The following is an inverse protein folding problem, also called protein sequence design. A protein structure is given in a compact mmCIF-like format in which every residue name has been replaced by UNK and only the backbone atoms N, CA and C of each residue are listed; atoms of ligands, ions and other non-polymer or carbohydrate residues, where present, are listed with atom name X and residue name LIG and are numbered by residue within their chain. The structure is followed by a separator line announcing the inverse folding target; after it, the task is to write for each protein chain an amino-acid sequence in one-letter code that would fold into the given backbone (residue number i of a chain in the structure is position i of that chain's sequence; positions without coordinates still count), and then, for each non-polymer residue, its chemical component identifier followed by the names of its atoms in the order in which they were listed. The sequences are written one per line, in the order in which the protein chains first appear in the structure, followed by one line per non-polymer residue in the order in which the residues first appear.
data_IF_597988594662
#
_entry.id   IF_597988594662
#
_cell.length_a   1.000
_cell.length_b   1.000
_cell.length_c   1.000
_cell.angle_alpha   90.00
_cell.angle_beta   90.00
_cell.angle_gamma   90.00
#
_symmetry.space_group_name_H-M   'P 1'
#
loop_
_entity.id
_entity.type
_entity.pdbx_description
1 polymer ?
#
# COMPACT_ATOMS: atom_id res chain seq x y z
N UNK A 1 7.13 -6.80 -5.19
CA UNK A 1 8.10 -5.63 -5.12
C UNK A 1 7.48 -4.74 -4.45
N UNK A 2 8.04 -4.06 -3.34
CA UNK A 2 7.69 -2.94 -2.48
C UNK A 2 7.13 -1.57 -3.85
N UNK A 3 6.18 -0.84 -3.66
CA UNK A 3 5.90 0.42 -4.26
C UNK A 3 5.85 1.11 -3.38
N UNK A 4 4.95 1.16 -2.41
CA UNK A 4 4.57 2.20 -1.31
C UNK A 4 4.45 2.10 0.00
N UNK A 5 4.68 2.47 0.67
CA UNK A 5 4.35 2.26 1.97
C UNK A 5 3.20 3.41 2.56
N UNK A 6 2.50 2.87 3.21
CA UNK A 6 1.08 3.62 3.33
C UNK A 6 1.27 3.93 5.14
N UNK A 7 1.09 5.21 5.65
CA UNK A 7 1.17 4.90 6.84
C UNK A 7 -0.22 4.83 7.66
N UNK A 8 -1.72 3.80 6.89
CA UNK A 8 -2.22 3.43 7.83
C UNK A 8 -3.02 2.76 6.84
N UNK A 9 -3.54 1.79 7.29
CA UNK A 9 -4.20 0.66 6.77
C UNK A 9 -5.51 1.60 5.62
N UNK A 10 -6.56 2.73 5.73
CA UNK A 10 -7.36 3.71 5.46
C UNK A 10 -6.46 4.12 4.13
N UNK A 11 -4.85 4.71 4.27
CA UNK A 11 -4.36 4.80 3.60
C UNK A 11 -3.79 3.75 2.18
N UNK A 12 -3.76 2.80 2.93
CA UNK A 12 -3.38 1.33 1.68
C UNK A 12 -4.25 1.45 0.88
N UNK A 13 -5.88 1.16 1.53
CA UNK A 13 -6.67 1.01 0.78
C UNK A 13 -6.65 1.61 -0.47
N UNK A 14 -6.84 2.59 -0.18
CA UNK A 14 -6.92 4.22 -1.00
C UNK A 14 -6.00 3.91 -2.31
N UNK A 15 -4.63 3.51 -1.95
CA UNK A 15 -3.83 3.09 -3.07
C UNK A 15 -4.18 1.96 -3.99
N UNK A 16 -4.46 0.96 -3.21
CA UNK A 16 -4.57 -0.50 -4.03
C UNK A 16 -5.87 -0.42 -4.69
N UNK A 17 -6.91 0.23 -4.22
CA UNK A 17 -8.39 0.73 -5.05
C UNK A 17 -8.04 1.51 -6.49
N UNK A 18 -7.02 2.44 -6.44
CA UNK A 18 -6.24 3.36 -7.50
C UNK A 18 -5.39 2.58 -8.65
N UNK A 19 -5.14 1.86 -7.81
CA UNK A 19 -4.18 0.53 -8.68
C UNK A 19 -5.22 -0.45 -9.37
N UNK A 20 -5.40 -1.05 -8.68
CA UNK A 20 -6.48 -1.77 -9.71
C UNK A 20 -7.48 -1.33 -10.33
N UNK A 21 -8.04 -0.05 -10.23
CA UNK A 21 -8.66 0.77 -11.36
C UNK A 21 -7.89 0.71 -12.72
N UNK A 22 -6.67 0.67 -12.33
CA UNK A 22 -5.41 0.61 -13.68
C UNK A 22 -4.83 -0.74 -13.77
N UNK A 23 -5.71 -1.45 -13.77
CA UNK A 23 -5.40 -2.93 -14.05
C UNK A 23 -4.12 -3.53 -13.47
N UNK A 24 -3.80 -3.21 -12.33
CA UNK A 24 -2.65 -3.79 -11.62
C UNK A 24 -2.84 -4.22 -10.15
N UNK A 25 -2.41 -5.85 -10.13
CA UNK A 25 -2.76 -6.07 -8.67
C UNK A 25 -1.90 -6.16 -8.02
N UNK A 26 -2.62 -5.76 -6.88
CA UNK A 26 -1.50 -5.09 -5.58
C UNK A 26 -1.70 -6.32 -4.05
N UNK A 27 -0.77 -6.70 -3.31
CA UNK A 27 -0.72 -6.87 -2.25
C UNK A 27 -0.42 -6.31 -1.22
N UNK A 28 -1.27 -6.38 -0.38
CA UNK A 28 -1.03 -5.16 1.15
C UNK A 28 -0.54 -6.28 2.11
N UNK A 29 0.47 -5.80 3.09
CA UNK A 29 1.21 -6.49 3.82
C UNK A 29 1.56 -5.32 4.97
N UNK A 30 0.86 -5.96 6.12
CA UNK A 30 0.45 -5.21 7.44
C UNK A 30 2.60 -5.25 7.97
N UNK A 31 2.88 -4.11 8.69
CA UNK A 31 4.01 -4.76 8.96
C UNK A 31 3.92 -4.24 10.65
N UNK A 32 3.31 -4.12 10.88
CA UNK A 32 2.47 -4.45 12.68
C UNK A 32 3.42 -5.58 13.10
N UNK A 33 3.70 -4.99 14.32
CA UNK A 33 4.29 -6.04 15.25
C UNK A 33 3.35 -7.26 15.42
N UNK A 34 3.40 -8.97 15.30
CA UNK A 34 2.86 -9.15 15.28
C UNK A 34 2.42 -9.29 17.19
N UNK A 35 3.03 -8.62 17.83
CA UNK A 35 3.16 -9.26 19.13
C UNK A 35 2.01 -8.54 20.01
N UNK A 36 2.19 -8.03 20.11
CA UNK A 36 1.63 -7.05 20.57
C UNK A 36 0.83 -6.49 20.28
N UNK A 37 0.16 -6.43 20.32
CA UNK A 37 -0.30 -6.09 21.17
C UNK A 37 -0.93 -5.42 20.34
N UNK A 38 -1.38 -5.61 19.94
CA UNK A 38 -1.99 -5.62 19.52
C UNK A 38 -2.76 -4.38 19.83
N UNK A 39 -2.98 -3.68 19.99
CA UNK A 39 -4.29 -2.95 19.74
C UNK A 39 -3.43 -2.24 19.33
N UNK A 40 -3.04 -2.20 18.76
CA UNK A 40 -2.34 -1.22 18.15
C UNK A 40 -3.31 -0.52 18.14
N UNK A 41 -4.33 -0.35 17.85
CA UNK A 41 -4.52 0.22 17.67
C UNK A 41 -4.68 0.95 16.78
N UNK A 42 -5.37 1.13 16.81
CA UNK A 42 -5.53 1.74 15.18
C UNK A 42 -4.77 1.99 14.41
N UNK A 43 -4.93 0.95 13.56
CA UNK A 43 -3.94 1.63 12.84
C UNK A 43 -3.20 2.77 12.50
N UNK A 44 -2.16 2.04 13.80
CA UNK A 44 -1.55 3.03 12.99
C UNK A 44 -0.28 2.13 12.51
N UNK A 45 -0.06 0.58 12.59
CA UNK A 45 0.83 0.34 11.31
C UNK A 45 1.14 0.59 10.23
N UNK A 46 2.16 0.78 9.62
CA UNK A 46 2.30 0.95 8.16
C UNK A 46 2.03 -0.22 7.52
N UNK A 47 0.87 -0.52 5.91
CA UNK A 47 0.99 -1.22 5.51
C UNK A 47 2.46 -1.17 3.99
N UNK A 48 2.57 -1.88 3.55
CA UNK A 48 3.40 -2.20 2.14
C UNK A 48 2.48 -2.37 1.17
N UNK A 49 2.67 -1.93 0.41
CA UNK A 49 2.09 -2.15 -0.80
C UNK A 49 2.93 -2.70 -1.95
N UNK A 50 2.46 -3.67 -2.48
CA UNK A 50 3.33 -4.64 -3.37
C UNK A 50 2.98 -5.32 -4.74
N UNK A 51 3.35 -5.00 -5.73
CA UNK A 51 3.11 -5.80 -6.80
C UNK A 51 4.13 -6.72 -7.72
N UNK A 52 3.61 -7.28 -8.49
CA UNK A 52 4.29 -7.60 -9.42
C UNK A 52 5.49 -6.84 -10.14
N UNK A 53 7.06 -7.28 -10.29
CA UNK A 53 8.09 -6.59 -10.76
C UNK A 53 7.89 -5.70 -11.93
N UNK A 54 7.12 -6.96 -12.61
CA UNK A 54 7.14 -6.38 -14.30
C UNK A 54 6.40 -5.16 -14.40
N UNK A 55 5.56 -4.62 -13.28
CA UNK A 55 4.75 -3.42 -13.62
C UNK A 55 4.80 -2.89 -12.16
N UNK A 56 5.82 -2.50 -11.45
CA UNK A 56 6.33 -1.94 -10.38
C UNK A 56 6.71 -0.81 -10.96
N UNK A 57 7.29 -0.36 -11.99
CA UNK A 57 7.46 1.23 -12.46
C UNK A 57 6.42 1.87 -12.76
N UNK A 58 5.23 1.02 -13.40
CA UNK A 58 4.03 1.82 -13.58
C UNK A 58 2.76 2.13 -12.33
N UNK A 59 3.24 1.30 -11.49
CA UNK A 59 2.43 1.45 -10.22
C UNK A 59 2.93 2.38 -9.61
N UNK A 60 4.56 2.27 -9.50
CA UNK A 60 4.87 3.87 -9.18
C UNK A 60 4.39 4.85 -9.60
N UNK A 61 4.63 5.26 -11.02
CA UNK A 61 4.27 6.44 -11.71
C UNK A 61 2.73 7.00 -11.48
N UNK A 62 2.27 5.87 -11.09
CA UNK A 62 0.34 6.25 -11.24
C UNK A 62 0.57 7.11 -9.76
N UNK A 63 0.95 6.01 -8.94
CA UNK A 63 0.98 6.67 -7.44
C UNK A 63 1.36 8.03 -7.31
N UNK A 64 2.89 8.20 -7.95
CA UNK A 64 3.30 9.82 -7.83
C UNK A 64 2.12 10.40 -8.61
N UNK A 65 1.11 10.19 -9.41
CA UNK A 65 0.23 11.07 -10.12
C UNK A 65 -0.99 11.16 -9.12
N UNK A 66 -1.35 10.32 -8.81
CA UNK A 66 -2.34 10.59 -7.56
C UNK A 66 -1.90 11.24 -6.36
N UNK A 67 -0.58 11.28 -5.73
CA UNK A 67 -0.49 12.36 -5.04
C UNK A 67 0.01 13.63 -5.23
N UNK A 68 0.12 13.48 -6.61
CA UNK A 68 0.40 15.19 -7.11
C UNK A 68 -0.50 15.49 -7.05
N UNK A 69 -1.78 15.46 -7.08
CA UNK A 69 -2.86 16.25 -7.37
C UNK A 69 -3.58 17.44 -6.27
#
# INVERSE_FOLDING_TARGET
MEVYRAASEAEALIIKSFLESNGITCLLKANAAPSVHAFAIDGMGEVTIMVWEDVADKARELIREEKDV
#
